data_IF_333022510756
#
_entry.id   IF_333022510756
#
_cell.length_a   1.000
_cell.length_b   1.000
_cell.length_c   1.000
_cell.angle_alpha   90.00
_cell.angle_beta   90.00
_cell.angle_gamma   90.00
#
_symmetry.space_group_name_H-M   'P 1'
#
loop_
_entity.id
_entity.type
_entity.pdbx_description
1 polymer ?
#
# COMPACT_ATOMS: atom_id res chain seq x y z
N UNK A 1 -61.57 6.75 -67.85
CA UNK A 1 -61.70 7.88 -67.38
C UNK A 1 -60.86 8.19 -66.80
N UNK A 2 -59.39 9.47 -67.02
CA UNK A 2 -58.06 9.53 -66.68
C UNK A 2 -58.54 9.90 -65.40
N UNK A 3 -57.12 9.41 -64.69
CA UNK A 3 -56.86 10.00 -63.37
C UNK A 3 -54.75 10.11 -63.31
N UNK A 4 -54.81 11.27 -63.75
CA UNK A 4 -53.60 11.65 -63.96
C UNK A 4 -52.58 11.49 -62.49
N UNK A 5 -51.81 11.18 -62.57
CA UNK A 5 -50.58 10.53 -61.69
C UNK A 5 -49.47 11.94 -61.22
N UNK A 6 -49.52 12.56 -60.11
CA UNK A 6 -48.96 13.63 -60.35
C UNK A 6 -47.79 12.86 -59.20
N UNK A 7 -46.24 12.39 -60.02
CA UNK A 7 -44.73 12.48 -59.48
C UNK A 7 -44.59 13.90 -59.31
N UNK A 8 -44.20 13.92 -57.81
CA UNK A 8 -43.38 15.08 -57.38
C UNK A 8 -42.07 15.08 -57.06
N UNK A 9 -41.50 15.32 -58.26
CA UNK A 9 -39.55 15.09 -58.36
C UNK A 9 -39.31 16.13 -56.74
N UNK A 10 -38.81 15.29 -56.13
CA UNK A 10 -37.66 16.17 -54.72
C UNK A 10 -36.27 16.56 -55.84
N UNK A 11 -36.28 17.71 -55.08
CA UNK A 11 -35.35 18.77 -55.80
C UNK A 11 -33.71 18.22 -54.90
N UNK A 12 -32.99 18.10 -55.88
CA UNK A 12 -31.59 17.73 -55.05
C UNK A 12 -31.19 18.71 -53.86
N UNK A 13 -31.71 19.72 -53.77
CA UNK A 13 -31.33 21.04 -53.16
C UNK A 13 -31.25 20.30 -51.65
N UNK A 14 -32.21 19.54 -51.16
CA UNK A 14 -33.00 19.03 -49.78
C UNK A 14 -31.94 17.76 -49.02
N UNK A 15 -31.50 17.23 -49.88
CA UNK A 15 -30.33 15.98 -49.36
C UNK A 15 -29.12 17.07 -48.75
N UNK A 16 -28.79 18.06 -48.98
CA UNK A 16 -27.63 18.30 -48.03
C UNK A 16 -27.99 19.25 -47.04
N UNK A 17 -28.48 19.21 -46.66
CA UNK A 17 -29.12 19.89 -45.03
C UNK A 17 -29.27 18.81 -43.46
N UNK A 18 -29.09 18.00 -43.96
CA UNK A 18 -29.13 17.09 -42.86
C UNK A 18 -27.67 16.13 -42.50
N UNK A 19 -26.22 16.60 -42.67
CA UNK A 19 -25.49 16.37 -42.34
C UNK A 19 -24.33 17.38 -41.76
N UNK A 20 -25.39 18.22 -40.86
CA UNK A 20 -24.59 18.52 -39.47
C UNK A 20 -24.23 17.73 -38.53
N UNK A 21 -22.80 17.14 -39.01
CA UNK A 21 -22.32 16.14 -38.50
C UNK A 21 -21.68 16.84 -36.73
N UNK A 22 -22.86 16.68 -36.02
CA UNK A 22 -21.91 17.08 -34.43
C UNK A 22 -20.72 16.31 -34.25
N UNK A 23 -19.27 16.88 -34.61
CA UNK A 23 -18.07 16.59 -34.14
C UNK A 23 -17.75 16.72 -32.32
N UNK A 24 -18.66 15.68 -31.74
CA UNK A 24 -18.33 15.48 -30.34
C UNK A 24 -16.93 15.64 -29.98
N UNK A 25 -15.95 16.72 -29.62
CA UNK A 25 -15.03 17.00 -29.24
C UNK A 25 -14.48 15.76 -28.15
N UNK A 26 -14.09 14.23 -28.03
CA UNK A 26 -14.03 13.42 -27.10
C UNK A 26 -12.64 14.30 -27.01
N UNK A 27 -12.74 14.75 -26.11
CA UNK A 27 -11.23 15.46 -24.75
C UNK A 27 -11.02 14.32 -24.55
N UNK A 28 -9.69 13.92 -24.82
CA UNK A 28 -9.41 12.49 -23.83
C UNK A 28 -9.06 13.15 -22.19
N UNK A 29 -9.87 12.36 -21.13
CA UNK A 29 -9.80 12.82 -20.12
C UNK A 29 -8.36 11.96 -20.14
N UNK A 30 -7.29 13.14 -20.00
CA UNK A 30 -5.96 12.95 -19.39
C UNK A 30 -6.14 12.43 -17.92
N UNK A 31 -6.46 10.96 -17.00
CA UNK A 31 -6.15 10.87 -15.78
C UNK A 31 -4.66 11.28 -15.36
N UNK A 32 -4.93 12.76 -14.92
CA UNK A 32 -4.05 13.06 -14.26
C UNK A 32 -3.65 12.23 -13.21
N UNK A 33 -2.68 11.31 -13.33
CA UNK A 33 -2.08 10.46 -11.74
C UNK A 33 -1.85 12.04 -10.66
N UNK A 34 -2.81 11.65 -9.52
CA UNK A 34 -3.05 12.46 -8.44
C UNK A 34 -1.23 12.82 -8.12
N UNK A 35 -1.15 13.86 -8.00
CA UNK A 35 0.07 14.17 -7.52
C UNK A 35 0.43 14.17 -6.12
N UNK A 36 1.12 13.78 -5.35
CA UNK A 36 1.47 13.35 -4.20
C UNK A 36 1.48 14.82 -3.59
N UNK A 37 0.65 15.00 -2.24
CA UNK A 37 1.75 15.84 -1.47
C UNK A 37 3.01 16.04 -1.00
N UNK A 38 3.49 17.58 -1.59
CA UNK A 38 5.23 17.38 -0.96
C UNK A 38 5.16 16.89 0.21
N UNK A 39 4.84 16.82 0.99
CA UNK A 39 5.27 15.96 3.18
C UNK A 39 5.18 14.79 1.91
N UNK A 40 4.23 14.25 1.76
CA UNK A 40 4.17 12.69 1.40
C UNK A 40 5.36 12.32 0.63
N UNK A 41 5.61 12.89 -0.09
CA UNK A 41 7.17 13.00 -1.38
C UNK A 41 8.37 13.02 -0.21
N UNK A 42 8.79 14.09 0.48
CA UNK A 42 9.79 14.13 1.41
C UNK A 42 9.76 12.93 2.56
N UNK A 43 8.64 12.75 3.29
CA UNK A 43 8.73 11.46 4.18
C UNK A 43 8.79 10.08 3.44
N UNK A 44 8.44 9.81 2.05
CA UNK A 44 8.69 8.53 1.37
C UNK A 44 10.67 8.27 1.22
N UNK A 45 11.28 9.95 0.95
CA UNK A 45 12.53 10.13 0.68
C UNK A 45 13.37 10.38 1.87
N UNK A 46 12.90 10.26 2.68
CA UNK A 46 13.68 9.95 4.39
C UNK A 46 13.16 8.65 4.61
N UNK A 47 12.80 8.09 4.86
CA UNK A 47 12.39 6.49 4.19
C UNK A 47 13.83 5.70 3.08
N UNK A 48 14.19 6.58 2.26
CA UNK A 48 15.18 5.84 1.30
C UNK A 48 14.49 5.07 0.22
N UNK A 49 13.22 6.11 -0.12
CA UNK A 49 12.46 5.31 -1.18
C UNK A 49 13.08 5.56 -2.35
N UNK A 50 13.90 6.19 -2.77
CA UNK A 50 15.18 6.68 -3.34
C UNK A 50 16.09 5.82 -4.16
N UNK A 51 16.52 5.01 -3.25
CA UNK A 51 17.52 4.03 -3.13
C UNK A 51 16.61 2.72 -3.21
N UNK A 52 15.71 2.63 -2.66
CA UNK A 52 15.41 1.20 -2.71
C UNK A 52 15.28 0.01 -3.93
N UNK A 53 15.87 0.41 -5.20
CA UNK A 53 16.39 0.10 -6.14
C UNK A 53 17.73 -0.91 -6.06
N UNK A 54 18.30 -0.67 -5.16
CA UNK A 54 19.41 -0.97 -4.45
C UNK A 54 19.29 -1.87 -3.82
N UNK A 55 18.71 -2.62 -3.62
CA UNK A 55 17.83 -3.64 -2.33
C UNK A 55 17.93 -4.32 -3.08
N UNK A 56 18.62 -5.88 -2.98
CA UNK A 56 18.26 -7.34 -3.81
C UNK A 56 17.78 -8.28 -2.13
N UNK A 57 17.71 -7.96 -1.12
CA UNK A 57 16.76 -8.68 -0.09
C UNK A 57 16.26 -7.83 1.11
N UNK A 58 16.13 -8.08 1.87
CA UNK A 58 15.50 -7.78 3.07
C UNK A 58 15.03 -9.08 3.80
N UNK A 59 15.33 -9.07 5.21
CA UNK A 59 14.98 -10.02 6.05
C UNK A 59 14.67 -9.62 7.53
N UNK A 60 13.27 -10.05 7.63
CA UNK A 60 13.29 -9.06 9.53
C UNK A 60 12.41 -10.59 10.24
N UNK A 61 12.58 -10.29 11.37
CA UNK A 61 11.28 -10.82 12.28
C UNK A 61 10.28 -10.05 12.99
N UNK A 62 9.07 -10.59 12.10
CA UNK A 62 7.92 -9.43 12.67
C UNK A 62 7.50 -10.27 14.01
N UNK A 63 7.14 -9.56 14.87
CA UNK A 63 6.45 -10.15 16.46
C UNK A 63 5.02 -9.30 16.71
N UNK A 64 3.92 -9.83 17.29
CA UNK A 64 2.54 -9.47 17.47
C UNK A 64 2.33 -9.62 18.85
N UNK A 65 2.23 -8.88 19.64
CA UNK A 65 1.65 -9.48 20.95
C UNK A 65 0.36 -8.31 21.12
N UNK A 66 -0.95 -9.36 21.51
CA UNK A 66 -2.00 -8.94 21.44
C UNK A 66 -2.74 -9.56 23.15
N UNK A 67 -3.71 -9.22 23.75
CA UNK A 67 -4.52 -10.08 24.64
C UNK A 67 -4.64 -11.51 24.42
N UNK A 68 -3.60 -12.58 24.80
CA UNK A 68 -3.57 -13.70 25.38
C UNK A 68 -3.33 -14.54 23.43
N UNK A 69 -2.69 -13.69 22.74
CA UNK A 69 -1.86 -14.00 21.46
C UNK A 69 -0.17 -13.19 21.16
N UNK A 70 0.58 -14.52 21.44
CA UNK A 70 2.24 -13.84 20.71
C UNK A 70 2.18 -14.77 19.42
N UNK A 71 2.61 -13.82 18.55
CA UNK A 71 2.85 -14.84 17.21
C UNK A 71 4.39 -13.83 16.62
N UNK A 72 5.11 -14.66 15.88
CA UNK A 72 6.70 -14.22 15.87
C UNK A 72 6.42 -15.15 14.02
N UNK A 73 6.82 -14.74 12.99
CA UNK A 73 7.13 -14.56 11.84
C UNK A 73 8.20 -13.90 11.06
N UNK A 74 9.04 -15.18 10.41
CA UNK A 74 10.28 -14.80 10.05
C UNK A 74 10.62 -14.70 8.68
N UNK A 75 11.06 -13.69 8.03
CA UNK A 75 10.86 -13.23 6.74
C UNK A 75 12.28 -13.03 5.77
N UNK A 76 12.57 -13.43 4.48
CA UNK A 76 13.47 -13.17 3.73
C UNK A 76 12.80 -12.76 2.46
N UNK A 77 12.97 -11.74 2.07
CA UNK A 77 12.16 -11.12 0.60
C UNK A 77 13.39 -10.14 -0.25
N UNK A 78 13.07 -11.12 -1.15
CA UNK A 78 14.08 -10.37 -2.58
C UNK A 78 12.92 -10.01 -3.78
N UNK A 79 12.82 -8.61 -3.54
CA UNK A 79 12.09 -7.49 -4.15
C UNK A 79 12.28 -7.59 -5.82
N UNK A 80 13.13 -7.65 -6.26
CA UNK A 80 14.03 -8.29 -7.73
C UNK A 80 13.41 -9.25 -8.57
N UNK A 81 13.52 -10.36 -7.54
CA UNK A 81 12.84 -11.80 -8.00
C UNK A 81 11.37 -12.07 -7.63
N UNK A 82 10.99 -11.09 -6.94
CA UNK A 82 9.59 -11.39 -5.97
C UNK A 82 9.95 -12.59 -5.30
N UNK A 83 10.76 -13.25 -5.00
CA UNK A 83 10.90 -14.08 -4.14
C UNK A 83 11.02 -14.02 -2.28
N UNK A 84 9.55 -15.11 -1.72
CA UNK A 84 9.29 -14.94 -0.83
C UNK A 84 9.77 -15.88 0.22
N UNK A 85 10.47 -16.02 1.24
CA UNK A 85 11.07 -16.80 2.02
C UNK A 85 10.22 -17.03 3.68
N UNK A 86 9.27 -17.75 3.79
CA UNK A 86 8.69 -17.59 5.38
C UNK A 86 9.39 -18.89 6.24
N UNK A 87 9.34 -18.47 7.47
CA UNK A 87 9.54 -19.64 8.64
C UNK A 87 8.66 -19.10 9.59
N UNK A 88 8.11 -19.90 10.17
CA UNK A 88 6.70 -19.64 11.13
C UNK A 88 6.32 -20.68 11.60
N UNK A 89 4.82 -20.49 12.25
CA UNK A 89 3.85 -21.28 12.66
C UNK A 89 2.60 -21.35 11.00
N UNK A 90 1.82 -22.36 11.23
CA UNK A 90 0.61 -22.57 10.83
C UNK A 90 -0.45 -22.22 11.93
N UNK A 91 -1.97 -22.13 11.67
CA UNK A 91 -2.85 -22.39 12.36
C UNK A 91 -2.92 -23.25 13.72
N UNK A 92 -2.31 -24.40 13.08
CA UNK A 92 -2.83 -25.45 13.91
C UNK A 92 -1.33 -25.18 15.07
N UNK A 93 -0.38 -24.28 14.40
CA UNK A 93 0.88 -23.91 15.99
C UNK A 93 2.50 -25.19 15.16
N UNK A 94 2.22 -25.73 13.93
CA UNK A 94 3.06 -26.68 13.60
C UNK A 94 3.80 -25.63 12.95
N UNK A 95 5.44 -26.01 12.55
CA UNK A 95 6.45 -25.16 12.41
C UNK A 95 6.56 -25.47 10.70
N UNK A 96 6.44 -24.47 9.89
CA UNK A 96 6.27 -23.90 8.61
C UNK A 96 7.46 -23.10 8.27
N UNK A 97 8.35 -23.81 6.79
CA UNK A 97 9.37 -23.44 6.12
C UNK A 97 9.16 -23.57 4.84
N UNK A 98 8.73 -22.25 4.18
CA UNK A 98 8.37 -22.03 2.80
C UNK A 98 9.02 -21.03 1.92
N UNK A 99 9.54 -21.47 0.41
CA UNK A 99 10.13 -19.92 -0.20
C UNK A 99 9.20 -20.24 -1.72
N UNK A 100 8.44 -19.19 -2.07
CA UNK A 100 7.83 -19.09 -2.99
C UNK A 100 8.24 -17.95 -3.84
N UNK A 101 7.52 -17.53 -4.77
CA UNK A 101 7.53 -16.53 -5.76
C UNK A 101 6.22 -16.20 -5.98
N UNK A 102 5.75 -14.69 -5.39
CA UNK A 102 4.76 -13.85 -5.68
C UNK A 102 4.20 -13.98 -6.82
N UNK A 103 5.07 -13.29 -7.96
CA UNK A 103 4.22 -13.21 -9.44
C UNK A 103 4.02 -14.62 -9.73
N UNK A 104 3.97 -15.99 -9.17
CA UNK A 104 3.62 -17.03 -9.62
C UNK A 104 2.93 -17.56 -8.40
N UNK A 105 1.94 -16.65 -7.87
CA UNK A 105 1.26 -16.89 -6.44
C UNK A 105 -0.68 -18.09 -6.99
N UNK A 106 -0.72 -18.62 -7.46
CA UNK A 106 -1.72 -18.89 -8.40
C UNK A 106 -1.51 -20.19 -8.47
N UNK A 107 0.09 -20.56 -8.80
CA UNK A 107 0.40 -22.05 -8.73
C UNK A 107 0.89 -22.69 -7.18
N UNK A 108 0.71 -21.29 -6.28
CA UNK A 108 1.43 -22.64 -5.17
C UNK A 108 0.08 -22.63 -4.15
N UNK A 109 0.16 -23.44 -3.02
CA UNK A 109 -0.77 -24.00 -2.56
C UNK A 109 -1.35 -23.29 -1.74
N UNK A 110 -2.86 -23.64 -1.31
CA UNK A 110 -3.66 -22.88 -0.63
C UNK A 110 -3.08 -22.24 0.58
N UNK A 111 -2.46 -23.20 1.53
CA UNK A 111 -1.36 -22.37 2.58
C UNK A 111 -0.81 -21.09 1.91
N UNK A 112 0.47 -21.07 0.83
CA UNK A 112 0.98 -19.95 0.51
C UNK A 112 -0.21 -19.06 0.08
N UNK A 113 -1.25 -19.35 -0.72
CA UNK A 113 -2.37 -18.46 -1.13
C UNK A 113 -3.25 -17.80 -0.54
N UNK A 114 -3.53 -18.52 0.92
CA UNK A 114 -4.71 -18.28 1.47
C UNK A 114 -3.95 -18.05 2.93
N UNK A 115 -2.65 -18.19 3.55
CA UNK A 115 -2.09 -17.67 4.71
C UNK A 115 -1.12 -16.72 4.95
N UNK A 116 -0.21 -17.65 4.20
CA UNK A 116 1.54 -17.01 4.42
C UNK A 116 1.70 -15.76 3.10
N UNK A 117 0.94 -15.72 2.01
CA UNK A 117 1.51 -14.66 1.12
C UNK A 117 0.56 -13.02 2.01
N UNK A 118 -0.78 -13.54 2.40
CA UNK A 118 -1.89 -12.47 2.94
C UNK A 118 -0.82 -11.92 4.27
N UNK A 119 -0.25 -12.77 5.38
CA UNK A 119 0.29 -12.43 6.44
C UNK A 119 1.48 -11.32 6.40
N UNK A 120 2.47 -11.87 4.76
CA UNK A 120 3.52 -11.23 4.22
C UNK A 120 3.38 -9.95 3.79
N UNK A 121 2.10 -9.82 3.20
CA UNK A 121 1.65 -8.63 3.24
C UNK A 121 1.03 -7.58 4.40
N UNK A 122 0.78 -8.32 5.24
CA UNK A 122 0.20 -7.37 6.11
C UNK A 122 1.71 -6.58 6.93
N UNK A 123 2.64 -7.66 6.68
CA UNK A 123 3.80 -7.51 7.94
C UNK A 123 4.62 -6.77 7.21
N UNK A 124 4.61 -6.58 5.54
CA UNK A 124 5.51 -5.63 4.46
C UNK A 124 4.83 -4.31 4.81
N UNK A 125 3.41 -3.98 5.03
CA UNK A 125 2.90 -2.73 5.13
C UNK A 125 3.12 -2.30 6.43
N UNK A 126 3.51 -2.62 7.70
CA UNK A 126 4.09 -2.15 8.65
C UNK A 126 5.27 -2.26 8.42
N UNK A 127 6.03 -2.78 7.95
CA UNK A 127 7.58 -2.20 8.22
C UNK A 127 7.98 -1.13 7.08
N UNK A 128 7.47 -1.28 5.95
CA UNK A 128 8.03 -0.32 4.79
C UNK A 128 6.51 0.43 4.36
N UNK A 129 5.72 0.78 5.36
CA UNK A 129 4.76 1.72 4.58
C UNK A 129 4.33 3.06 4.12
N UNK A 130 5.86 3.90 4.54
CA UNK A 130 6.33 5.27 3.47
C UNK A 130 6.72 5.06 2.33
N UNK A 131 6.70 3.46 1.67
CA UNK A 131 7.19 3.18 -0.04
C UNK A 131 5.77 2.65 -0.38
N UNK A 132 4.60 2.08 0.26
CA UNK A 132 3.54 1.69 -0.02
C UNK A 132 2.46 3.02 -0.83
N UNK A 133 2.89 4.37 -0.06
CA UNK A 133 2.57 5.36 -0.12
C UNK A 133 2.67 6.13 -2.08
N UNK A 134 3.51 5.73 -1.93
CA UNK A 134 4.15 5.94 -3.35
C UNK A 134 4.22 5.00 -4.30
N UNK A 135 3.74 3.57 -3.87
CA UNK A 135 4.18 2.83 -5.31
C UNK A 135 2.46 2.57 -5.55
N UNK A 136 1.54 2.26 -4.64
CA UNK A 136 0.31 1.09 -4.31
C UNK A 136 -0.99 2.42 -5.67
N UNK A 137 -0.22 3.47 -5.42
CA UNK A 137 -1.47 4.64 -6.08
C UNK A 137 -2.53 4.91 -5.40
N UNK A 138 -2.61 5.06 -4.27
CA UNK A 138 -3.58 5.51 -2.91
C UNK A 138 -3.55 7.26 -3.20
N UNK A 139 -5.04 7.34 -3.13
CA UNK A 139 -5.66 8.58 -3.13
C UNK A 139 -4.56 8.99 -1.89
N UNK A 140 -3.62 10.42 -1.63
CA UNK A 140 -3.09 10.93 -0.13
C UNK A 140 -3.81 12.36 -0.68
N UNK A 141 -4.20 12.57 0.76
CA UNK A 141 -4.57 14.19 1.20
C UNK A 141 -4.00 14.76 2.31
N UNK A 142 -3.47 15.84 2.09
CA UNK A 142 -2.51 16.60 3.27
C UNK A 142 -3.97 17.21 4.25
N UNK A 143 -3.56 17.07 5.13
CA UNK A 143 -4.92 17.63 6.37
C UNK A 143 -4.18 18.57 7.01
N UNK A 144 -2.98 19.11 7.01
CA UNK A 144 -2.45 19.77 7.75
C UNK A 144 -2.20 19.41 9.00
N UNK A 145 -1.99 20.65 10.34
CA UNK A 145 -1.29 19.90 11.13
C UNK A 145 -2.46 20.14 12.27
N UNK A 146 -2.37 18.40 12.80
CA UNK A 146 -3.36 17.89 13.81
C UNK A 146 -2.61 17.39 14.81
N UNK A 147 -3.83 17.00 16.00
CA UNK A 147 -3.24 16.80 17.39
C UNK A 147 -3.04 14.97 16.69
N UNK A 148 -2.23 14.36 17.53
CA UNK A 148 -1.57 12.99 17.72
C UNK A 148 -2.37 12.17 18.54
N UNK A 149 -2.93 11.02 17.68
CA UNK A 149 -4.34 10.48 18.43
C UNK A 149 -3.93 9.54 19.89
N UNK A 150 -2.79 9.12 20.27
CA UNK A 150 -2.37 8.42 21.60
C UNK A 150 -2.00 9.60 22.00
N UNK A 151 -1.11 10.72 21.75
CA UNK A 151 -0.28 11.90 22.59
C UNK A 151 -1.18 13.27 22.70
N UNK A 152 -0.39 14.15 23.20
CA UNK A 152 -0.61 15.31 23.07
C UNK A 152 -0.02 16.38 22.35
N UNK A 153 1.44 16.01 21.52
CA UNK A 153 1.87 16.97 20.47
C UNK A 153 1.05 16.97 19.26
N UNK A 154 1.24 17.33 18.42
CA UNK A 154 0.82 17.55 16.79
C UNK A 154 1.98 17.59 15.82
N UNK A 155 1.26 16.97 14.54
CA UNK A 155 1.92 16.92 13.48
C UNK A 155 1.20 16.78 12.12
N UNK A 156 1.64 16.63 11.15
CA UNK A 156 1.22 16.86 9.70
C UNK A 156 0.33 15.39 9.32
N UNK A 157 -0.89 15.54 9.57
CA UNK A 157 -1.59 14.47 9.25
C UNK A 157 -2.17 14.38 7.61
N UNK A 158 -1.06 12.92 6.89
CA UNK A 158 -1.83 12.30 5.44
C UNK A 158 -2.80 11.65 5.83
N UNK A 159 -3.96 11.64 4.82
CA UNK A 159 -5.31 10.93 4.75
C UNK A 159 -4.55 9.99 3.68
N UNK A 160 -3.96 8.68 3.65
CA UNK A 160 -3.79 7.86 2.52
C UNK A 160 -5.08 6.65 2.29
N UNK A 161 -5.83 7.15 1.51
CA UNK A 161 -7.24 6.46 1.14
C UNK A 161 -6.64 5.38 -0.17
N UNK A 162 -6.79 4.19 -0.40
CA UNK A 162 -6.46 2.63 -0.98
C UNK A 162 -7.92 2.77 -1.91
N UNK A 163 -7.75 2.53 -3.10
CA UNK A 163 -8.75 2.10 -4.09
C UNK A 163 -9.70 0.87 -3.66
N UNK A 164 -10.84 0.93 -3.73
CA UNK A 164 -11.89 -0.14 -3.17
C UNK A 164 -11.57 -1.61 -4.40
N UNK A 165 -10.97 -1.63 -5.27
CA UNK A 165 -10.34 -2.63 -6.07
C UNK A 165 -9.06 -2.23 -6.45
N UNK A 166 -8.63 -3.43 -6.68
CA UNK A 166 -7.13 -4.07 -6.80
C UNK A 166 -6.66 -3.71 -5.03
N UNK A 167 -5.31 -4.29 -5.55
CA UNK A 167 -4.09 -4.16 -4.60
C UNK A 167 -4.55 -5.22 -2.81
N UNK A 168 -3.38 -5.17 -2.14
CA UNK A 168 -3.45 -5.69 -0.78
C UNK A 168 -4.42 -5.02 0.10
N UNK A 169 -4.60 -3.53 0.14
CA UNK A 169 -5.53 -2.60 1.06
C UNK A 169 -6.75 -2.28 0.71
N UNK A 170 -7.29 -2.76 -0.07
CA UNK A 170 -8.96 -2.55 -1.08
C UNK A 170 -9.99 -1.73 0.06
N UNK A 171 -9.95 -0.31 -0.16
CA UNK A 171 -11.03 0.42 0.50
C UNK A 171 -10.31 0.87 2.06
N UNK A 172 -9.38 0.50 2.51
CA UNK A 172 -8.48 0.93 3.78
C UNK A 172 -7.85 2.32 3.31
N UNK A 173 -7.72 3.41 4.74
CA UNK A 173 -7.86 4.20 5.06
C UNK A 173 -6.36 4.11 5.66
N UNK A 174 -5.07 4.67 5.97
CA UNK A 174 -4.16 4.93 6.86
C UNK A 174 -4.88 6.97 7.11
N UNK A 175 -4.07 6.65 8.15
CA UNK A 175 -4.03 8.60 8.44
C UNK A 175 -1.92 8.45 9.07
N UNK A 176 -1.99 8.91 8.64
CA UNK A 176 -0.38 8.98 8.81
C UNK A 176 0.07 10.41 9.85
N UNK A 177 0.21 10.44 10.83
CA UNK A 177 1.30 11.48 11.83
C UNK A 177 2.71 11.81 11.57
N UNK A 178 2.78 12.86 10.66
CA UNK A 178 4.23 12.80 10.26
C UNK A 178 4.79 13.79 10.42
N UNK A 179 6.11 14.04 11.77
CA UNK A 179 6.62 14.91 12.38
C UNK A 179 7.37 15.74 11.46
N UNK A 180 8.34 16.93 11.88
CA UNK A 180 9.04 18.15 11.10
C UNK A 180 10.09 17.40 10.66
N UNK A 181 10.60 16.30 11.15
CA UNK A 181 12.04 15.73 10.45
C UNK A 181 11.22 14.73 9.33
N UNK A 182 9.98 14.75 9.18
CA UNK A 182 9.53 13.88 7.80
C UNK A 182 9.62 12.58 8.41
N UNK A 183 9.76 12.02 9.42
CA UNK A 183 9.19 10.91 10.27
C UNK A 183 7.81 10.67 10.50
N UNK A 184 6.96 9.81 10.49
CA UNK A 184 5.76 9.19 11.11
C UNK A 184 5.99 8.97 12.29
N UNK A 185 4.56 9.47 13.38
CA UNK A 185 5.16 9.35 14.54
C UNK A 185 3.77 8.61 15.45
N UNK A 186 2.63 8.98 14.81
CA UNK A 186 1.67 7.80 15.25
C UNK A 186 1.00 7.66 13.48
N UNK A 187 0.25 6.58 13.83
CA UNK A 187 -0.68 6.22 12.99
C UNK A 187 -2.28 5.59 12.87
N UNK A 188 -3.49 5.95 12.17
CA UNK A 188 -4.59 5.28 12.55
C UNK A 188 -4.87 4.38 11.08
N UNK A 189 -5.09 3.33 11.25
CA UNK A 189 -5.31 2.33 10.37
C UNK A 189 -6.83 2.01 10.90
N UNK A 190 -7.90 2.38 9.55
CA UNK A 190 -9.18 2.13 8.86
C UNK A 190 -9.27 1.20 7.86
N UNK A 191 -9.59 0.16 8.52
CA UNK A 191 -10.18 -1.08 7.55
C UNK A 191 -11.23 -0.21 6.62
N UNK A 192 -11.35 -0.78 5.69
CA UNK A 192 -12.19 -0.60 5.04
C UNK A 192 -13.16 -1.61 3.72
N UNK A 193 -13.74 -1.07 2.39
CA UNK A 193 -14.43 -2.32 1.71
C UNK A 193 -15.12 -3.10 2.46
N UNK A 194 -15.48 -4.70 1.89
CA UNK A 194 -16.60 -5.57 3.04
C UNK A 194 -16.03 -6.11 3.97
N UNK A 195 -14.56 -5.91 4.54
CA UNK A 195 -14.68 -6.37 5.96
C UNK A 195 -15.32 -5.74 7.33
N UNK A 196 -15.75 -6.56 8.51
CA UNK A 196 -15.95 -5.51 9.31
C UNK A 196 -15.02 -4.76 9.92
N UNK A 197 -15.12 -3.96 9.89
CA UNK A 197 -14.61 -2.30 10.55
C UNK A 197 -13.59 -2.77 11.60
N UNK A 198 -12.54 -1.81 11.64
CA UNK A 198 -11.13 -2.12 12.57
C UNK A 198 -10.39 -0.93 12.60
N UNK A 199 -10.41 -0.78 13.68
CA UNK A 199 -9.57 0.42 14.28
C UNK A 199 -7.95 0.23 14.97
N UNK A 200 -6.69 0.60 14.31
CA UNK A 200 -5.76 0.07 14.90
C UNK A 200 -5.07 1.60 14.92
N UNK A 201 -4.69 2.45 16.48
CA UNK A 201 -3.86 3.30 16.32
C UNK A 201 -2.70 2.88 17.09
N UNK A 202 -1.78 3.50 16.62
CA UNK A 202 -0.20 3.05 17.44
C UNK A 202 0.83 4.16 16.99
N UNK A 203 2.29 3.95 17.82
CA UNK A 203 2.98 4.98 17.95
C UNK A 203 3.86 3.87 16.68
N UNK A 204 4.64 5.11 16.06
CA UNK A 204 5.42 4.74 14.33
C UNK A 204 7.12 5.07 15.24
N UNK A 205 8.14 4.09 15.44
CA UNK A 205 8.87 4.21 16.75
C UNK A 205 10.20 3.38 16.03
N UNK A 206 11.18 3.70 17.26
CA UNK A 206 12.28 2.50 16.98
C UNK A 206 13.16 2.72 15.96
N UNK A 207 13.20 4.12 15.53
CA UNK A 207 13.82 3.76 14.30
C UNK A 207 15.31 3.68 14.18
N UNK A 208 15.50 2.72 12.90
CA UNK A 208 16.69 1.98 12.87
C UNK A 208 17.40 2.41 11.46
N UNK A 209 18.60 2.79 10.79
CA UNK A 209 18.99 2.32 9.75
C UNK A 209 19.71 1.12 9.10
N UNK A 210 18.67 0.69 7.87
CA UNK A 210 19.15 -0.64 7.36
C UNK A 210 19.76 -0.33 5.93
N UNK A 211 21.31 -0.11 5.73
CA UNK A 211 21.73 0.39 4.73
C UNK A 211 21.42 1.66 4.60
N UNK A 212 20.78 1.71 2.79
CA UNK A 212 19.66 3.06 3.10
C UNK A 212 18.60 3.33 3.29
N UNK A 213 17.92 2.39 3.97
CA UNK A 213 16.29 2.35 4.31
C UNK A 213 16.45 2.53 5.64
N UNK A 214 15.40 3.68 5.86
CA UNK A 214 14.83 4.05 7.52
C UNK A 214 14.17 2.94 7.97
N UNK A 215 13.87 2.28 8.95
CA UNK A 215 12.70 1.52 9.53
C UNK A 215 12.47 2.02 10.50
N UNK A 216 11.24 1.87 10.99
CA UNK A 216 10.30 1.41 12.39
C UNK A 216 10.01 0.41 12.82
N UNK A 217 10.83 0.08 14.10
CA UNK A 217 11.04 -1.13 14.71
C UNK A 217 9.78 -1.19 15.79
N UNK A 218 9.03 -0.50 15.97
CA UNK A 218 8.21 -0.60 17.19
C UNK A 218 6.84 0.24 17.63
N UNK A 219 5.92 -0.37 17.25
CA UNK A 219 4.57 0.37 16.88
C UNK A 219 3.80 -0.49 18.37
N UNK A 220 3.48 0.79 18.99
CA UNK A 220 2.34 0.16 20.12
C UNK A 220 1.25 1.03 20.49
N UNK A 221 0.32 0.43 20.63
CA UNK A 221 -0.99 0.91 20.56
C UNK A 221 -2.42 0.25 20.98
N UNK A 222 -3.35 0.74 20.31
CA UNK A 222 -4.43 -0.46 20.15
C UNK A 222 -4.91 -1.09 18.73
N UNK A 223 -5.88 -2.01 19.15
CA UNK A 223 -6.41 -2.42 17.87
C UNK A 223 -7.95 -2.74 18.51
N UNK A 224 -9.16 -1.88 17.91
CA UNK A 224 -10.19 -1.91 18.38
C UNK A 224 -10.29 -1.67 20.26
N UNK A 225 -9.88 -0.58 20.13
CA UNK A 225 -9.48 -0.67 21.60
C UNK A 225 -8.68 -0.94 23.07
N UNK A 226 -8.25 -2.63 22.31
CA UNK A 226 -7.69 -3.84 22.96
C UNK A 226 -6.27 -3.11 22.97
N UNK A 227 -5.34 -3.53 23.85
CA UNK A 227 -3.74 -3.70 23.50
C UNK A 227 -3.03 -4.14 22.45
N UNK A 228 -1.67 -3.05 21.75
CA UNK A 228 -1.24 -4.40 20.89
C UNK A 228 -0.03 -3.31 20.99
N UNK A 229 1.17 -4.61 20.82
CA UNK A 229 2.27 -4.51 19.72
C UNK A 229 2.86 -4.93 19.00
N UNK A 230 3.57 -4.18 18.11
CA UNK A 230 3.84 -4.77 16.83
C UNK A 230 5.63 -4.71 17.20
N UNK A 231 6.24 -5.51 16.44
CA UNK A 231 7.32 -5.08 16.42
C UNK A 231 8.58 -5.64 15.13
N UNK A 232 9.71 -5.19 14.70
CA UNK A 232 10.75 -5.91 14.01
C UNK A 232 11.85 -6.04 14.90
N UNK A 233 12.44 -7.45 14.35
CA UNK A 233 13.41 -7.66 15.13
C UNK A 233 14.66 -7.98 14.01
N UNK A 234 16.01 -8.32 14.11
CA UNK A 234 17.01 -8.74 13.09
C UNK A 234 16.88 -8.40 11.81
N UNK A 235 16.17 -7.42 11.95
CA UNK A 235 15.96 -6.27 10.67
C UNK A 235 17.75 -5.92 9.86
N UNK A 236 17.68 -6.67 8.18
CA UNK A 236 18.86 -7.03 7.47
C UNK A 236 18.62 -6.26 6.34
N UNK A 237 19.27 -5.45 5.28
CA UNK A 237 19.58 -5.71 3.85
C UNK A 237 20.57 -6.44 3.34
N UNK A 238 20.26 -6.77 2.22
CA UNK A 238 21.29 -6.77 1.52
C UNK A 238 21.32 -6.68 0.01
N UNK A 239 22.33 -5.20 -0.18
CA UNK A 239 22.54 -4.67 -1.68
C UNK A 239 22.72 -5.64 -2.80
N UNK A 240 22.75 -4.97 -3.74
CA UNK A 240 22.75 -5.62 -5.09
C UNK A 240 24.58 -5.14 -5.22
N UNK A 241 25.04 -6.80 -5.83
CA UNK A 241 25.87 -6.82 -5.55
C UNK A 241 27.37 -7.47 -4.65
N UNK A 242 26.51 -7.18 -3.87
CA UNK A 242 26.55 -7.41 -2.12
C UNK A 242 26.23 -8.86 -1.54
N UNK A 243 27.78 -9.30 -1.06
CA UNK A 243 27.06 -11.03 -0.08
C UNK A 243 27.18 -10.19 1.23
N UNK A 244 27.01 -9.15 1.49
CA UNK A 244 26.74 -9.06 2.94
C UNK A 244 25.72 -8.62 3.43
N UNK A 245 25.30 -8.62 4.57
CA UNK A 245 23.88 -8.53 5.03
C UNK A 245 24.19 -7.23 5.83
N UNK A 246 23.44 -5.94 6.00
CA UNK A 246 23.88 -4.90 7.09
C UNK A 246 22.69 -4.89 7.96
N UNK A 247 22.79 -5.33 9.19
CA UNK A 247 21.95 -5.25 10.07
C UNK A 247 21.38 -3.57 10.59
N UNK A 248 20.28 -3.31 10.84
CA UNK A 248 19.58 -2.04 11.06
C UNK A 248 20.11 -2.16 12.83
N UNK A 249 20.48 -0.27 12.68
CA UNK A 249 21.44 -0.08 13.86
C UNK A 249 20.62 1.23 14.29
#
# INVERSE_FOLDING_TARGET
MSSTQARREMSRLDVIRLFAFSMLLILPATSRAQQLPPIAEQMAKTYGVDSFGQIEAIRYTWNAELPGVKLTRRWEWSPKTDTVSYEGKDKEGNPVKVTYQRSQLSGQSDAVKNEIDPAFMNDQYWLILPFHVVWDGPTVTDEGTQKLPLGDASAERLVVKYPSEGGYDRGDTWDLYVGPDKQIKEIAYHRGGNKPPKLVIATWAGYKKAGPLLISTDHRGTSDGKPLQLSFSDVSVKLTGSENWISAQ
#
